data_IF_746202140655
#
_entry.id   IF_746202140655
#
_cell.length_a   1.000
_cell.length_b   1.000
_cell.length_c   1.000
_cell.angle_alpha   90.00
_cell.angle_beta   90.00
_cell.angle_gamma   90.00
#
_symmetry.space_group_name_H-M   'P 1'
#
loop_
_entity.id
_entity.type
_entity.pdbx_description
1 polymer ?
#
# COMPACT_ATOMS: atom_id res chain seq x y z
N UNK A 1 -63.69 -16.51 19.74
CA UNK A 1 -63.10 -17.53 18.67
C UNK A 1 -62.60 -16.89 17.81
N UNK A 2 -61.07 -16.45 17.82
CA UNK A 2 -60.73 -14.86 17.21
C UNK A 2 -59.85 -15.14 16.51
N UNK A 3 -60.51 -14.43 15.17
CA UNK A 3 -59.82 -14.27 13.87
C UNK A 3 -58.56 -14.25 13.36
N UNK A 4 -57.80 -14.85 12.76
CA UNK A 4 -56.69 -14.83 11.95
C UNK A 4 -56.41 -13.55 10.81
N UNK A 5 -56.27 -12.81 10.58
CA UNK A 5 -55.95 -11.78 9.72
C UNK A 5 -54.44 -11.71 9.11
N UNK A 6 -54.03 -12.46 8.43
CA UNK A 6 -53.07 -12.21 7.90
C UNK A 6 -52.22 -10.97 8.03
N UNK A 7 -51.31 -10.91 8.58
CA UNK A 7 -50.37 -9.53 8.50
C UNK A 7 -49.35 -9.94 7.32
N UNK A 8 -49.26 -9.07 6.26
CA UNK A 8 -48.21 -9.03 5.34
C UNK A 8 -47.31 -7.68 5.95
N UNK A 9 -46.29 -8.40 6.50
CA UNK A 9 -44.99 -7.32 7.13
C UNK A 9 -44.50 -6.54 5.83
N UNK A 10 -44.68 -5.38 5.27
CA UNK A 10 -43.96 -4.67 4.27
C UNK A 10 -42.73 -4.20 4.98
N UNK A 11 -41.93 -4.34 5.27
CA UNK A 11 -40.69 -3.61 5.73
C UNK A 11 -40.23 -2.57 4.96
N UNK A 12 -41.06 -1.57 6.10
CA UNK A 12 -40.77 -0.45 6.56
C UNK A 12 -39.34 -0.44 6.50
N UNK A 13 -38.24 -0.06 5.92
CA UNK A 13 -36.85 0.64 6.44
C UNK A 13 -37.22 1.79 7.26
N UNK A 14 -37.05 2.12 8.00
CA UNK A 14 -37.64 3.44 8.50
C UNK A 14 -36.05 4.92 8.40
N UNK A 15 -36.85 5.29 7.12
CA UNK A 15 -35.76 7.13 6.92
C UNK A 15 -35.47 7.36 8.18
N UNK A 16 -34.33 6.61 9.05
CA UNK A 16 -34.00 7.72 10.14
C UNK A 16 -33.11 7.07 11.20
N UNK A 17 -32.28 5.91 10.83
CA UNK A 17 -31.06 5.73 11.05
C UNK A 17 -29.82 5.59 10.18
N UNK A 18 -29.34 6.79 10.40
CA UNK A 18 -28.03 6.88 9.86
C UNK A 18 -27.33 5.60 8.57
N UNK A 19 -27.80 5.49 7.71
CA UNK A 19 -27.45 4.45 6.67
C UNK A 19 -25.48 4.50 7.41
N UNK A 20 -24.83 3.29 7.37
CA UNK A 20 -23.84 3.22 7.81
C UNK A 20 -22.98 3.65 6.91
N UNK A 21 -21.90 4.29 7.18
CA UNK A 21 -21.22 5.28 6.30
C UNK A 21 -20.34 4.69 5.22
N UNK A 22 -20.62 4.62 3.61
CA UNK A 22 -20.38 3.66 2.70
C UNK A 22 -18.56 3.99 2.59
N UNK A 23 -18.48 4.55 2.93
CA UNK A 23 -16.79 4.88 3.30
C UNK A 23 -16.36 5.08 4.84
N UNK A 24 -15.43 4.29 5.03
CA UNK A 24 -15.00 4.36 6.43
C UNK A 24 -13.55 4.99 6.83
N UNK A 25 -13.00 6.05 7.24
CA UNK A 25 -11.35 6.19 7.32
C UNK A 25 -10.66 5.03 8.30
N UNK A 26 -9.91 4.04 8.53
CA UNK A 26 -9.64 3.69 9.22
C UNK A 26 -8.10 3.52 9.44
N UNK A 27 -7.25 3.61 10.51
CA UNK A 27 -5.77 3.01 10.61
C UNK A 27 -5.02 2.24 10.33
N UNK A 28 -3.82 1.93 10.23
CA UNK A 28 -2.85 0.86 9.28
C UNK A 28 -3.51 -0.25 10.76
N UNK A 29 -3.73 -0.23 11.53
CA UNK A 29 -4.04 -1.46 13.12
C UNK A 29 -5.24 -1.95 12.63
N UNK A 30 -6.54 -1.11 12.69
CA UNK A 30 -7.80 -1.79 12.07
C UNK A 30 -7.52 -2.70 10.86
N UNK A 31 -6.53 -1.92 9.63
CA UNK A 31 -6.81 -2.67 8.29
C UNK A 31 -5.85 -3.76 8.87
N UNK A 32 -4.73 -3.81 9.61
CA UNK A 32 -3.98 -5.16 9.99
C UNK A 32 -5.25 -6.07 10.27
N UNK A 33 -6.02 -5.50 11.85
CA UNK A 33 -6.68 -6.77 12.26
C UNK A 33 -7.40 -7.27 11.29
N UNK A 34 -8.47 -6.03 10.48
CA UNK A 34 -9.13 -6.99 9.05
C UNK A 34 -8.54 -7.74 8.23
N UNK A 35 -7.42 -7.47 7.70
CA UNK A 35 -6.77 -8.40 6.86
C UNK A 35 -6.23 -9.80 7.25
N UNK A 36 -5.98 -9.77 8.34
CA UNK A 36 -5.61 -11.29 9.43
C UNK A 36 -6.94 -11.98 10.03
N UNK A 37 -8.13 -11.24 9.83
CA UNK A 37 -9.28 -11.83 10.03
C UNK A 37 -9.91 -12.30 9.08
N UNK A 38 -9.71 -13.72 8.31
CA UNK A 38 -10.15 -14.20 7.31
C UNK A 38 -11.75 -14.89 7.52
N UNK A 39 -11.86 -15.00 8.93
CA UNK A 39 -13.00 -15.57 9.45
C UNK A 39 -14.50 -14.26 9.60
N UNK A 40 -14.29 -13.17 9.50
CA UNK A 40 -14.52 -11.93 9.57
C UNK A 40 -14.93 -11.60 8.39
N UNK A 41 -13.85 -11.61 7.64
CA UNK A 41 -13.63 -11.12 5.96
C UNK A 41 -13.24 -11.98 4.98
N UNK A 42 -13.04 -12.60 4.70
CA UNK A 42 -12.61 -14.43 4.08
C UNK A 42 -12.96 -13.61 2.37
N UNK A 43 -13.57 -12.82 2.00
CA UNK A 43 -13.33 -12.21 0.61
C UNK A 43 -12.54 -10.36 0.48
N UNK A 44 -11.98 -10.00 1.80
CA UNK A 44 -11.51 -8.51 1.71
C UNK A 44 -10.97 -8.35 0.92
N UNK A 45 -11.06 -7.72 -0.09
CA UNK A 45 -9.79 -6.92 -1.62
C UNK A 45 -9.05 -5.67 -0.48
N UNK A 46 -7.74 -5.86 -0.74
CA UNK A 46 -6.79 -5.08 -0.96
C UNK A 46 -6.69 -4.27 -1.67
N UNK A 47 -6.54 -2.72 -1.81
CA UNK A 47 -6.61 -2.33 -3.70
C UNK A 47 -5.92 -1.24 -3.06
N UNK A 48 -4.38 -1.34 -3.85
CA UNK A 48 -3.15 -0.35 -4.10
C UNK A 48 -3.85 0.31 -4.99
N UNK A 49 -3.89 2.19 -5.27
CA UNK A 49 -3.95 2.91 -6.03
C UNK A 49 -2.52 3.69 -6.14
N UNK A 50 -1.86 2.95 -5.97
CA UNK A 50 -0.31 3.70 -6.64
C UNK A 50 -0.26 3.51 -8.09
N UNK A 51 1.32 4.27 -8.60
CA UNK A 51 1.55 3.87 -9.99
C UNK A 51 2.11 2.41 -9.61
N UNK A 52 2.29 1.82 -10.94
CA UNK A 52 3.25 0.43 -11.17
C UNK A 52 4.24 0.20 -10.86
N UNK A 53 5.61 1.51 -11.25
CA UNK A 53 7.03 1.32 -10.51
C UNK A 53 6.68 1.57 -8.95
N UNK A 54 6.01 1.95 -8.16
CA UNK A 54 5.71 2.04 -6.73
C UNK A 54 5.30 0.44 -6.40
N UNK A 55 4.14 0.04 -6.96
CA UNK A 55 4.19 -1.14 -6.31
C UNK A 55 4.95 -2.21 -6.71
N UNK A 56 5.77 -2.55 -7.88
CA UNK A 56 7.17 -3.17 -7.86
C UNK A 56 7.89 -2.86 -7.15
N UNK A 57 8.43 -2.15 -6.16
CA UNK A 57 9.13 -2.02 -5.47
C UNK A 57 8.83 -2.16 -4.19
N UNK A 58 7.77 -2.14 -3.46
CA UNK A 58 7.09 -2.72 -2.55
C UNK A 58 5.27 -2.93 -2.38
N UNK A 59 4.61 -3.13 -1.58
CA UNK A 59 3.18 -3.58 -1.34
C UNK A 59 2.74 -4.11 -0.48
N UNK A 60 1.35 -4.14 0.27
CA UNK A 60 0.68 -4.96 0.92
C UNK A 60 0.82 -6.86 0.43
N UNK A 61 1.07 -7.21 0.97
CA UNK A 61 0.23 -8.75 0.92
C UNK A 61 -1.10 -8.89 0.13
N UNK A 62 -1.13 -9.88 -1.14
CA UNK A 62 -2.18 -10.22 -1.84
C UNK A 62 -2.80 -8.91 -2.25
N UNK A 63 -1.79 -7.67 -1.98
CA UNK A 63 -2.71 -6.29 -2.71
C UNK A 63 -3.02 -6.16 -4.19
N UNK A 64 -4.29 -5.98 -4.92
CA UNK A 64 -4.60 -5.76 -5.92
C UNK A 64 -3.94 -4.14 -6.53
N UNK A 65 -3.20 -4.15 -7.58
CA UNK A 65 -3.13 -2.76 -8.15
C UNK A 65 -4.43 -2.62 -9.45
N UNK A 66 -4.24 -1.16 -8.72
CA UNK A 66 -5.32 -0.19 -9.80
C UNK A 66 -4.85 0.91 -9.67
N UNK A 67 -3.90 0.97 -10.75
CA UNK A 67 -3.40 2.73 -10.48
C UNK A 67 -4.79 4.05 -10.45
N UNK A 68 -4.82 4.70 -9.55
CA UNK A 68 -5.98 5.90 -9.21
C UNK A 68 -6.17 6.67 -10.87
N UNK A 69 -5.28 6.48 -11.98
CA UNK A 69 -5.64 6.97 -13.26
C UNK A 69 -6.50 6.65 -13.99
N UNK A 70 -6.50 4.84 -13.71
CA UNK A 70 -6.96 4.14 -14.86
C UNK A 70 -8.09 3.45 -13.73
N UNK A 71 -8.71 3.67 -12.64
CA UNK A 71 -9.68 3.24 -11.94
C UNK A 71 -10.87 2.78 -12.16
N UNK A 72 -11.41 4.29 -12.83
CA UNK A 72 -12.62 4.42 -13.44
C UNK A 72 -13.13 3.65 -14.77
N UNK A 73 -11.99 3.50 -15.31
CA UNK A 73 -11.86 2.59 -16.32
C UNK A 73 -11.91 1.37 -16.03
N UNK A 74 -11.44 0.28 -15.25
CA UNK A 74 -11.37 -0.97 -14.69
C UNK A 74 -11.92 -1.06 -13.44
N UNK A 75 -13.45 -0.61 -12.96
CA UNK A 75 -14.40 -0.55 -12.08
C UNK A 75 -15.15 -2.23 -12.50
N UNK A 76 -14.73 -3.22 -13.43
CA UNK A 76 -15.51 -4.01 -13.93
C UNK A 76 -14.78 -5.27 -13.46
N UNK A 77 -13.36 -4.57 -12.63
CA UNK A 77 -12.52 -5.93 -12.47
C UNK A 77 -12.76 -5.66 -10.61
N UNK A 78 -13.68 -4.85 -10.51
CA UNK A 78 -13.83 -4.59 -8.93
C UNK A 78 -15.41 -5.04 -8.96
N UNK A 79 -15.67 -5.39 -9.56
CA UNK A 79 -17.70 -6.04 -9.65
C UNK A 79 -17.51 -7.08 -8.73
N UNK A 80 -17.25 -7.80 -8.60
CA UNK A 80 -17.20 -9.04 -7.55
C UNK A 80 -17.42 -8.63 -6.55
N UNK A 81 -16.44 -7.38 -6.11
CA UNK A 81 -16.15 -7.08 -4.77
C UNK A 81 -17.07 -5.62 -4.15
N UNK A 82 -18.63 -5.89 -4.64
CA UNK A 82 -19.58 -4.62 -4.95
C UNK A 82 -19.72 -4.46 -2.93
N UNK A 83 -19.78 -5.34 -2.83
CA UNK A 83 -20.18 -5.92 -1.44
C UNK A 83 -19.84 -5.92 -0.35
N UNK A 84 -18.56 -6.47 -1.05
CA UNK A 84 -17.58 -7.38 -0.17
C UNK A 84 -16.78 -5.46 0.69
N UNK A 85 -15.76 -5.94 1.67
CA UNK A 85 -14.83 -5.18 2.23
C UNK A 85 -13.94 -4.73 1.39
N UNK A 86 -13.37 -3.60 0.66
CA UNK A 86 -12.78 -3.45 0.09
C UNK A 86 -11.60 -2.37 1.07
N UNK A 87 -10.43 -2.32 1.38
CA UNK A 87 -9.31 -1.92 1.83
C UNK A 87 -8.69 -1.00 0.73
N UNK A 88 -8.97 0.26 0.69
CA UNK A 88 -8.36 1.17 0.08
C UNK A 88 -6.60 2.00 0.51
N UNK A 89 -5.62 1.84 -0.49
CA UNK A 89 -4.45 2.38 0.26
C UNK A 89 -3.92 3.06 -0.94
N UNK A 90 -3.13 4.35 -0.37
CA UNK A 90 -1.70 5.00 -1.46
C UNK A 90 -0.30 4.92 -0.51
N UNK A 91 0.32 5.78 -1.08
CA UNK A 91 1.63 6.01 -0.37
C UNK A 91 1.34 6.69 1.15
N UNK A 92 0.27 7.46 0.78
CA UNK A 92 0.32 8.32 2.38
C UNK A 92 -1.04 8.95 2.70
N UNK A 93 -1.73 8.04 1.61
CA UNK A 93 -3.55 8.49 2.22
C UNK A 93 -4.13 9.64 1.01
N UNK A 94 -3.76 10.15 0.43
CA UNK A 94 -4.32 11.53 -0.47
C UNK A 94 -5.00 10.74 -1.74
N UNK A 95 -4.28 9.72 -2.21
CA UNK A 95 -4.79 9.81 -3.55
C UNK A 95 -6.00 8.08 -2.97
N UNK A 96 -5.70 7.59 -2.18
CA UNK A 96 -6.81 6.81 -1.88
C UNK A 96 -7.60 7.31 -1.20
N UNK A 97 -8.18 8.32 -0.70
CA UNK A 97 -9.64 9.03 -0.41
C UNK A 97 -10.18 9.43 -1.99
N UNK A 98 -9.62 9.88 -2.60
CA UNK A 98 -9.78 10.01 -4.10
C UNK A 98 -10.31 8.89 -4.77
N UNK A 99 -9.47 7.90 -5.11
CA UNK A 99 -10.33 6.23 -5.37
C UNK A 99 -11.11 5.72 -4.72
N UNK A 100 -11.63 5.84 -3.17
CA UNK A 100 -12.72 5.43 -2.07
C UNK A 100 -14.15 6.32 -2.46
N UNK A 101 -13.38 7.59 -3.23
CA UNK A 101 -14.98 8.22 -3.64
C UNK A 101 -15.66 7.87 -5.06
N UNK A 102 -14.63 7.42 -5.78
CA UNK A 102 -14.87 6.80 -7.05
C UNK A 102 -15.66 5.48 -7.10
N UNK A 103 -15.35 4.83 -6.06
CA UNK A 103 -16.16 3.71 -5.93
C UNK A 103 -17.51 3.51 -4.95
N UNK A 104 -17.34 4.56 -3.91
CA UNK A 104 -18.62 5.00 -3.38
C UNK A 104 -19.53 5.89 -4.42
N UNK A 105 -19.25 6.34 -5.44
CA UNK A 105 -19.93 6.93 -6.49
C UNK A 105 -20.71 5.76 -7.36
N UNK A 106 -19.85 4.84 -7.49
CA UNK A 106 -20.01 3.48 -8.77
C UNK A 106 -20.39 2.71 -7.73
N UNK A 107 -21.42 2.57 -6.78
CA UNK A 107 -22.08 1.91 -5.95
C UNK A 107 -21.50 0.60 -5.29
N UNK A 108 -20.27 1.03 -5.01
CA UNK A 108 -19.49 -0.23 -3.64
C UNK A 108 -19.71 0.36 -2.66
N UNK A 109 -20.22 -0.99 -1.77
CA UNK A 109 -20.71 -0.67 -0.44
C UNK A 109 -20.13 -0.08 0.73
N UNK A 110 -18.92 -1.05 0.87
CA UNK A 110 -18.35 -1.09 1.78
C UNK A 110 -16.45 -0.63 1.57
N UNK A 111 -16.28 0.42 1.62
CA UNK A 111 -14.86 0.59 1.46
C UNK A 111 -14.60 1.09 3.00
N UNK A 112 -12.88 0.78 2.87
CA UNK A 112 -12.53 1.29 4.53
C UNK A 112 -10.77 2.12 3.12
N UNK A 113 -11.11 3.47 3.81
CA UNK A 113 -10.03 4.34 3.47
C UNK A 113 -8.78 4.10 4.35
N UNK A 114 -7.44 3.66 3.94
CA UNK A 114 -6.63 3.17 4.86
C UNK A 114 -6.03 4.49 5.17
N UNK A 115 -5.71 5.32 6.05
CA UNK A 115 -4.96 6.33 6.46
C UNK A 115 -3.16 6.10 7.05
N UNK A 116 -2.57 7.09 6.20
CA UNK A 116 -1.20 7.01 6.51
C UNK A 116 -0.70 6.04 5.42
N UNK A 117 -1.02 4.94 4.67
CA UNK A 117 -0.87 4.21 3.39
C UNK A 117 -0.01 3.06 3.74
N UNK A 118 0.60 3.00 2.53
CA UNK A 118 2.60 1.83 3.22
C UNK A 118 2.89 2.22 3.98
N UNK A 119 3.40 3.91 3.62
CA UNK A 119 4.23 4.63 4.83
C UNK A 119 3.47 3.96 6.38
N UNK A 120 2.73 4.28 6.43
CA UNK A 120 2.60 4.00 7.77
C UNK A 120 2.37 2.51 8.81
N UNK A 121 2.27 1.67 7.35
CA UNK A 121 2.20 0.53 7.33
C UNK A 121 3.50 -0.11 7.82
N UNK A 122 4.55 0.29 7.10
CA UNK A 122 6.13 0.09 7.18
C UNK A 122 6.28 0.51 8.76
N UNK A 123 6.14 1.81 8.70
CA UNK A 123 6.49 2.12 9.74
C UNK A 123 6.00 1.50 11.63
N UNK A 124 4.52 1.35 11.12
CA UNK A 124 3.63 0.05 12.40
C UNK A 124 4.34 -1.23 12.50
N UNK A 125 5.40 -1.53 11.90
CA UNK A 125 6.34 -2.56 11.17
C UNK A 125 5.90 -3.68 11.12
N UNK A 126 4.30 -3.96 10.09
CA UNK A 126 3.73 -5.01 9.80
C UNK A 126 4.65 -5.42 8.42
N UNK A 127 4.20 -6.54 7.74
CA UNK A 127 4.23 -7.40 6.82
C UNK A 127 4.15 -6.92 5.35
N UNK A 128 5.55 -6.87 4.22
CA UNK A 128 4.68 -6.42 3.25
C UNK A 128 5.81 -6.85 2.59
N UNK A 129 5.36 -7.25 0.88
CA UNK A 129 5.95 -7.45 -0.29
C UNK A 129 6.97 -6.23 -0.68
N UNK A 130 8.71 -6.80 -0.58
CA UNK A 130 9.50 -5.96 -0.79
C UNK A 130 10.44 -6.48 -1.87
N UNK A 131 10.95 -6.06 -3.30
CA UNK A 131 11.07 -5.92 -4.46
C UNK A 131 12.93 -5.84 -3.63
N UNK A 132 13.70 -6.82 -3.01
CA UNK A 132 15.31 -6.50 -2.99
C UNK A 132 15.99 -5.90 -3.77
N UNK A 133 15.93 -6.22 -5.11
CA UNK A 133 16.39 -6.28 -6.40
C UNK A 133 16.24 -4.88 -6.70
N UNK A 134 14.92 -3.87 -6.55
CA UNK A 134 14.84 -3.17 -6.86
C UNK A 134 15.37 -1.86 -6.52
N UNK A 135 16.20 -1.85 -4.91
CA UNK A 135 16.37 -0.99 -4.23
C UNK A 135 17.94 -1.64 -3.59
N UNK A 136 18.71 -2.71 -4.44
CA UNK A 136 20.27 -2.70 -4.71
C UNK A 136 20.33 -1.66 -5.68
N UNK A 137 20.67 -0.67 -5.20
CA UNK A 137 22.24 -0.03 -5.26
C UNK A 137 23.22 -1.13 -5.34
N UNK A 138 24.00 -1.91 -6.01
CA UNK A 138 24.90 -3.13 -5.87
C UNK A 138 25.57 -2.29 -5.18
N UNK A 139 26.39 -2.03 -3.87
CA UNK A 139 27.25 -1.75 -3.16
C UNK A 139 28.53 -2.57 -3.27
N UNK A 140 28.53 -3.11 -4.14
CA UNK A 140 29.55 -4.00 -5.23
C UNK A 140 29.94 -3.28 -5.98
N UNK A 141 29.93 -2.02 -6.37
CA UNK A 141 30.72 -1.41 -6.76
C UNK A 141 31.10 0.02 -5.99
N UNK A 142 32.60 -0.15 -5.80
CA UNK A 142 33.07 -1.30 -5.58
C UNK A 142 34.55 -1.16 -4.10
N UNK A 143 34.31 -1.63 -3.22
CA UNK A 143 35.66 -1.97 -2.30
C UNK A 143 36.85 -2.03 -2.87
N UNK A 144 36.85 -2.48 -3.96
CA UNK A 144 38.03 -2.12 -5.17
C UNK A 144 38.88 -0.86 -5.72
N UNK A 145 37.35 -0.10 -5.72
CA UNK A 145 38.01 1.22 -6.06
C UNK A 145 38.52 2.10 -4.92
N UNK A 146 37.92 1.92 -4.00
CA UNK A 146 38.32 2.65 -2.29
C UNK A 146 39.93 2.18 -2.15
N UNK A 147 40.36 0.49 -2.42
CA UNK A 147 41.56 0.20 -2.29
C UNK A 147 42.40 0.50 -3.20
N UNK A 148 42.41 0.92 -4.81
CA UNK A 148 42.53 1.30 -5.57
C UNK A 148 43.19 2.80 -5.66
N UNK A 149 42.20 3.74 -5.03
CA UNK A 149 42.41 4.84 -4.64
C UNK A 149 44.06 5.07 -3.36
N UNK A 150 43.64 4.42 -2.75
CA UNK A 150 44.24 4.01 -0.98
C UNK A 150 45.56 3.37 -1.90
N UNK A 151 46.22 2.48 -2.52
CA UNK A 151 47.15 1.89 -2.86
C UNK A 151 47.98 3.64 -4.07
N UNK A 152 47.19 4.12 -5.00
CA UNK A 152 47.43 4.88 -5.25
C UNK A 152 48.18 6.12 -4.88
N UNK A 153 47.43 6.63 -4.46
CA UNK A 153 47.71 7.87 -2.85
C UNK A 153 49.61 7.25 -2.24
N UNK A 154 49.17 6.42 -1.78
CA UNK A 154 50.65 5.43 -0.90
C UNK A 154 51.74 5.83 -1.94
N UNK A 155 51.82 5.34 -3.53
CA UNK A 155 52.41 5.59 -4.40
C UNK A 155 52.92 6.42 -4.75
N UNK A 156 51.92 7.96 -5.01
CA UNK A 156 52.84 9.43 -4.60
C UNK A 156 53.41 9.83 -3.55
N UNK A 157 52.89 9.57 -2.34
CA UNK A 157 53.88 9.86 -1.34
C UNK A 157 55.12 9.24 -1.19
N UNK A 158 55.33 8.25 -1.75
CA UNK A 158 56.77 7.17 -1.47
C UNK A 158 57.30 7.86 -2.60
N UNK A 159 57.03 8.17 -4.05
CA UNK A 159 57.68 8.50 -5.32
C UNK A 159 58.05 9.85 -4.74
N UNK A 160 57.79 11.04 -3.48
CA UNK A 160 58.13 12.08 -3.28
C UNK A 160 59.34 12.17 -2.20
N UNK A 161 58.85 10.90 -1.82
CA UNK A 161 60.05 10.74 -0.59
C UNK A 161 61.24 10.37 -0.71
N UNK A 162 61.38 9.77 -2.35
CA UNK A 162 62.85 9.78 -2.88
C UNK A 162 63.49 10.20 -3.45
N UNK A 163 63.24 11.61 -3.81
CA UNK A 163 63.97 12.49 -4.03
C UNK A 163 64.34 13.52 -3.31
N UNK A 164 64.36 13.27 -2.02
CA UNK A 164 65.07 14.07 -0.90
C UNK A 164 66.34 13.65 -0.11
N UNK A 165 66.52 12.62 -0.59
CA UNK A 165 67.62 12.18 -0.30
C UNK A 165 68.91 11.78 -0.88
N UNK A 166 68.92 12.30 -2.67
CA UNK A 166 69.84 12.39 -3.82
C UNK A 166 70.50 13.84 -3.24
N UNK A 167 70.42 14.68 -2.84
CA UNK A 167 71.08 15.96 -2.47
C UNK A 167 71.92 16.04 -1.51
N UNK A 168 73.19 15.31 -0.68
CA UNK A 168 73.93 15.12 -0.42
C UNK A 168 75.46 15.22 -1.05
#
# INVERSE_FOLDING_TARGET
>A
MFSLFSIQFYNLVPSGIAADPVRIDISVNVANDMINNNILYPDLLVLDVRDVGEFNVNHLYNATLIPLSGLESRLNELEPYNDTEIIVYFRSGSRSLQASNILVANNFTKIFNMLGGINAWIEAGYDYWLNEDATSIDFALPVFLVSIIGILFALVIISKRRWKFTEA
#
